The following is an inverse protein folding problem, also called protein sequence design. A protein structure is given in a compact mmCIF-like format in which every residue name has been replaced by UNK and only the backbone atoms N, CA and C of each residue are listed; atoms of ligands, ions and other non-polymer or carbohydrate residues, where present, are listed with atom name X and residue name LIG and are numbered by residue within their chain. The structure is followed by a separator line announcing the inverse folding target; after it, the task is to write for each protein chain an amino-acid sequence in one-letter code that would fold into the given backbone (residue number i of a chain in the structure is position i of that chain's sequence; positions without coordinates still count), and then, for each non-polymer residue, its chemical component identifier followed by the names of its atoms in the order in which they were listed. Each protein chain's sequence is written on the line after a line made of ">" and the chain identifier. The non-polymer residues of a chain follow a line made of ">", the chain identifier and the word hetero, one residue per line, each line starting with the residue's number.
data_IF_090833685567
#
_entry.id   IF_090833685567
#
_cell.length_a   1.000
_cell.length_b   1.000
_cell.length_c   1.000
_cell.angle_alpha   90.00
_cell.angle_beta   90.00
_cell.angle_gamma   90.00
#
_symmetry.space_group_name_H-M   'P 1'
#
loop_
_entity.id
_entity.type
_entity.pdbx_description
1 polymer ?
#
# COMPACT_ATOMS: atom_id res chain seq x y z
N UNK A 1 -14.82 20.99 17.51
CA UNK A 1 -15.59 19.82 17.70
C UNK A 1 -14.97 19.25 16.17
N UNK A 2 -14.46 17.95 16.08
CA UNK A 2 -14.35 17.19 14.88
C UNK A 2 -15.94 16.93 13.41
N UNK A 3 -15.33 16.72 12.79
CA UNK A 3 -16.70 16.29 11.14
C UNK A 3 -17.88 15.33 11.70
N UNK A 4 -16.79 13.92 12.56
CA UNK A 4 -17.55 13.37 13.24
C UNK A 4 -18.69 13.94 14.31
N UNK A 5 -18.45 14.47 15.37
CA UNK A 5 -19.27 15.36 16.08
C UNK A 5 -20.51 15.92 15.45
N UNK A 6 -19.66 16.83 14.72
CA UNK A 6 -21.40 17.43 13.84
C UNK A 6 -21.99 16.56 12.83
N UNK A 7 -21.56 15.68 12.37
CA UNK A 7 -22.22 14.13 12.04
C UNK A 7 -23.28 13.85 13.02
N UNK A 8 -23.10 13.43 14.03
CA UNK A 8 -23.30 12.83 14.82
C UNK A 8 -24.99 13.59 15.88
N UNK A 9 -24.30 14.70 15.93
CA UNK A 9 -24.99 16.06 16.47
C UNK A 9 -26.63 16.33 15.62
N UNK A 10 -26.19 16.25 14.06
CA UNK A 10 -26.90 16.79 13.12
C UNK A 10 -27.51 15.13 13.38
N UNK A 11 -27.61 13.99 13.06
CA UNK A 11 -28.27 12.45 13.51
C UNK A 11 -28.68 12.56 14.57
N UNK A 12 -28.93 12.92 15.61
CA UNK A 12 -29.53 13.16 16.97
C UNK A 12 -30.99 14.04 17.04
N UNK A 13 -31.10 15.20 16.05
CA UNK A 13 -32.13 15.75 15.51
C UNK A 13 -32.90 15.89 14.32
N UNK A 14 -32.30 14.76 13.52
CA UNK A 14 -32.88 14.47 12.16
C UNK A 14 -34.39 13.59 12.44
N UNK A 15 -35.13 13.87 11.87
CA UNK A 15 -36.54 13.12 11.65
C UNK A 15 -36.56 12.54 10.35
N UNK A 16 -35.93 12.70 9.04
CA UNK A 16 -36.27 12.17 8.21
C UNK A 16 -35.27 10.46 8.21
N UNK A 17 -35.79 9.39 7.71
CA UNK A 17 -34.92 7.87 7.74
C UNK A 17 -34.37 8.08 6.75
N UNK A 18 -34.25 8.90 5.94
CA UNK A 18 -33.11 8.51 4.35
C UNK A 18 -31.99 9.54 4.35
N UNK A 19 -32.23 10.57 5.36
CA UNK A 19 -31.17 11.67 6.00
C UNK A 19 -30.33 11.20 7.27
N UNK A 20 -31.24 10.80 7.75
CA UNK A 20 -30.90 10.06 9.23
C UNK A 20 -29.97 9.01 8.93
N UNK A 21 -29.92 7.81 7.77
CA UNK A 21 -29.50 6.59 7.36
C UNK A 21 -28.05 7.04 6.51
N UNK A 22 -28.21 8.77 5.89
CA UNK A 22 -26.80 9.08 5.29
C UNK A 22 -25.81 9.38 6.30
N UNK A 23 -26.44 10.12 6.40
CA UNK A 23 -25.50 10.82 7.84
C UNK A 23 -25.18 9.21 8.70
N UNK A 24 -25.67 8.38 9.58
CA UNK A 24 -24.64 7.29 9.64
C UNK A 24 -23.95 6.92 8.50
N UNK A 25 -24.08 6.70 7.68
CA UNK A 25 -23.11 5.95 6.86
C UNK A 25 -22.07 6.86 6.43
N UNK A 26 -22.17 8.35 6.78
CA UNK A 26 -20.87 8.76 6.57
C UNK A 26 -20.31 8.86 8.33
N UNK A 27 -21.14 9.24 9.34
CA UNK A 27 -20.18 8.43 10.79
C UNK A 27 -19.77 6.83 10.37
N UNK A 28 -20.10 6.33 9.59
CA UNK A 28 -19.59 4.89 10.07
C UNK A 28 -17.91 5.20 9.05
N UNK A 29 -17.97 5.61 7.87
CA UNK A 29 -17.18 5.52 6.83
C UNK A 29 -15.88 7.17 7.62
N UNK A 30 -16.15 7.98 8.54
CA UNK A 30 -15.33 8.56 9.07
C UNK A 30 -15.08 8.12 10.12
N UNK A 31 -15.30 7.15 10.85
CA UNK A 31 -14.92 6.12 11.66
C UNK A 31 -14.09 5.11 11.54
N UNK A 32 -14.13 4.60 10.29
CA UNK A 32 -13.19 3.68 9.48
C UNK A 32 -12.08 4.57 9.68
N UNK A 33 -12.11 5.87 8.69
CA UNK A 33 -10.93 6.44 8.30
C UNK A 33 -9.91 6.73 9.62
N UNK A 34 -10.73 7.38 10.69
CA UNK A 34 -9.83 7.51 12.08
C UNK A 34 -9.34 6.20 12.40
N UNK A 35 -10.01 5.22 12.50
CA UNK A 35 -9.06 3.87 13.17
C UNK A 35 -7.81 3.89 11.80
N UNK A 36 -8.23 3.82 10.59
CA UNK A 36 -6.99 3.10 10.06
C UNK A 36 -5.92 4.05 9.84
N UNK A 37 -5.79 5.73 9.80
CA UNK A 37 -5.23 6.54 10.66
C UNK A 37 -4.23 6.13 11.66
N UNK A 38 -5.25 5.87 13.09
CA UNK A 38 -4.42 5.61 13.97
C UNK A 38 -3.40 3.89 14.04
N UNK A 39 -4.23 2.89 13.09
CA UNK A 39 -3.78 1.62 12.71
C UNK A 39 -2.02 2.30 11.99
N UNK A 40 -2.26 2.95 11.03
CA UNK A 40 -0.99 3.77 10.60
C UNK A 40 -0.03 4.49 11.15
N UNK A 41 -0.17 5.03 12.03
CA UNK A 41 0.73 5.87 12.92
C UNK A 41 1.16 4.68 13.89
N UNK A 42 0.46 3.74 14.37
CA UNK A 42 1.05 2.65 15.31
C UNK A 42 2.13 1.79 14.78
N UNK A 43 1.96 1.16 13.24
CA UNK A 43 2.87 0.54 12.26
C UNK A 43 3.92 1.20 12.02
N UNK A 44 3.73 2.51 12.17
CA UNK A 44 5.10 3.35 11.60
C UNK A 44 5.74 3.57 12.71
N UNK A 45 5.03 3.92 13.79
CA UNK A 45 5.68 4.19 15.43
C UNK A 45 6.79 2.65 15.93
N UNK A 46 6.21 1.81 15.33
CA UNK A 46 6.67 0.58 15.90
C UNK A 46 7.90 0.54 14.62
N UNK A 47 7.29 0.44 13.22
CA UNK A 47 9.00 0.47 12.61
C UNK A 47 9.91 1.50 12.83
N UNK A 48 9.43 2.25 13.18
CA UNK A 48 10.75 3.52 13.53
C UNK A 48 11.03 3.18 15.11
N UNK A 49 10.79 2.78 16.02
CA UNK A 49 10.74 2.27 17.41
C UNK A 49 11.46 1.05 17.82
N UNK A 50 11.29 0.39 16.86
CA UNK A 50 12.46 -1.26 16.61
C UNK A 50 13.60 -0.50 15.45
N UNK A 51 14.77 -1.41 16.47
CA UNK A 51 15.97 -0.86 15.30
C UNK A 51 16.32 -1.79 14.57
N UNK A 52 17.52 -2.47 14.19
CA UNK A 52 17.18 -3.20 12.92
C UNK A 52 16.02 -4.47 13.16
N UNK A 53 15.78 -4.35 12.10
CA UNK A 53 14.46 -5.49 11.77
C UNK A 53 14.80 -7.21 12.32
N UNK A 54 14.18 -7.61 13.06
CA UNK A 54 14.58 -9.49 12.81
C UNK A 54 14.95 -9.66 11.95
N UNK A 55 15.95 -10.45 11.05
CA UNK A 55 16.53 -11.38 9.72
C UNK A 55 16.20 -12.60 10.25
N UNK A 56 15.13 -12.99 9.35
CA UNK A 56 14.66 -14.37 9.52
C UNK A 56 15.12 -14.67 7.51
N UNK A 57 14.72 -16.04 7.73
CA UNK A 57 14.32 -16.08 6.38
C UNK A 57 13.01 -15.90 6.06
N UNK A 58 12.53 -15.08 4.83
CA UNK A 58 11.04 -14.88 4.74
C UNK A 58 10.88 -15.38 3.24
N UNK A 59 9.30 -16.01 2.85
CA UNK A 59 9.61 -16.60 1.62
C UNK A 59 8.49 -15.21 1.35
N UNK A 60 9.09 -14.73 -0.09
CA UNK A 60 8.62 -14.18 -0.48
C UNK A 60 7.11 -14.35 -1.16
N UNK A 61 6.50 -15.64 -1.64
CA UNK A 61 5.25 -15.86 -1.98
C UNK A 61 4.81 -16.06 -0.91
N UNK A 62 4.35 -16.08 0.20
CA UNK A 62 3.88 -16.34 1.38
C UNK A 62 3.36 -14.88 1.57
N UNK A 63 4.14 -13.89 2.18
CA UNK A 63 3.97 -12.35 2.58
C UNK A 63 3.20 -12.08 1.51
N UNK A 64 3.21 -12.46 -0.13
CA UNK A 64 2.52 -11.98 -1.05
C UNK A 64 1.17 -12.94 -0.89
N UNK A 65 0.81 -13.73 -0.56
CA UNK A 65 -0.42 -14.57 -0.26
C UNK A 65 -1.39 -14.03 0.97
N UNK A 66 -0.20 -13.24 2.16
CA UNK A 66 -0.50 -13.17 3.00
C UNK A 66 -1.24 -11.71 2.65
N UNK A 67 -0.39 -10.90 2.42
CA UNK A 67 -1.02 -9.37 1.45
C UNK A 67 -2.55 -9.64 0.58
N UNK A 68 -2.12 -10.46 -0.15
CA UNK A 68 -3.71 -10.99 -0.72
C UNK A 68 -4.83 -10.98 -0.32
N UNK A 69 -4.93 -11.71 0.56
CA UNK A 69 -5.77 -12.61 1.16
C UNK A 69 -6.78 -11.21 2.73
N UNK A 70 -5.97 -10.09 3.24
CA UNK A 70 -5.90 -9.00 3.81
C UNK A 70 -6.76 -8.05 2.88
N UNK A 71 -6.22 -8.11 1.58
CA UNK A 71 -6.91 -6.95 0.31
C UNK A 71 -8.40 -7.77 -0.10
N UNK A 72 -8.35 -8.81 0.20
CA UNK A 72 -9.79 -9.71 -0.46
C UNK A 72 -10.88 -9.13 -0.84
N UNK A 73 -11.31 -8.63 0.42
CA UNK A 73 -12.89 -8.32 0.98
C UNK A 73 -12.65 -6.97 0.30
N UNK A 74 -11.82 -5.86 0.51
CA UNK A 74 -11.66 -4.82 -0.27
C UNK A 74 -11.51 -4.82 -1.61
N UNK A 75 -10.76 -5.42 -2.34
CA UNK A 75 -10.83 -5.99 -3.86
C UNK A 75 -12.26 -6.46 -4.26
N UNK A 76 -12.78 -7.06 -3.64
CA UNK A 76 -14.19 -8.15 -3.89
C UNK A 76 -15.43 -6.35 -3.93
N UNK A 77 -15.20 -5.73 -2.66
CA UNK A 77 -16.25 -4.41 -2.92
C UNK A 77 -16.15 -3.68 -3.93
N UNK A 78 -15.00 -3.58 -4.53
CA UNK A 78 -14.24 -2.61 -5.26
C UNK A 78 -14.48 -3.61 -7.05
N UNK A 79 -14.70 -4.52 -6.83
CA UNK A 79 -14.94 -5.28 -7.96
C UNK A 79 -13.37 -5.69 -8.73
N UNK A 80 -12.29 -5.24 -7.54
CA UNK A 80 -10.88 -5.49 -9.13
C UNK A 80 -10.66 -7.07 -8.54
N UNK A 81 -9.85 -7.59 -9.65
CA UNK A 81 -9.56 -8.95 -9.68
C UNK A 81 -7.99 -8.80 -9.26
N UNK A 82 -7.77 -9.99 -8.12
CA UNK A 82 -6.35 -9.56 -8.33
C UNK A 82 -5.78 -10.74 -9.02
N UNK A 83 -4.82 -10.74 -10.11
CA UNK A 83 -4.11 -11.53 -10.62
C UNK A 83 -2.36 -11.54 -10.26
N UNK A 84 -2.36 -12.61 -9.33
CA UNK A 84 -0.76 -13.52 -8.97
C UNK A 84 -0.69 -14.92 -9.94
N UNK A 85 -0.08 -14.81 -10.33
CA UNK A 85 1.12 -16.14 -10.96
C UNK A 85 2.15 -16.36 -10.02
N UNK A 86 1.79 -17.46 -9.33
CA UNK A 86 2.58 -18.07 -8.69
C UNK A 86 4.42 -18.36 -8.81
N UNK A 87 5.23 -17.72 -8.71
CA UNK A 87 6.34 -18.35 -9.93
C UNK A 87 7.22 -19.60 -9.81
N UNK A 88 7.58 -19.69 -10.83
CA UNK A 88 8.14 -21.13 -10.37
C UNK A 88 9.03 -21.88 -9.24
N UNK A 89 9.69 -20.71 -8.99
CA UNK A 89 10.91 -20.96 -7.85
C UNK A 89 10.17 -19.77 -6.37
N UNK A 90 10.52 -20.31 -5.29
CA UNK A 90 10.26 -19.36 -3.83
C UNK A 90 11.50 -18.81 -3.38
N UNK A 91 11.50 -17.29 -4.36
CA UNK A 91 12.51 -16.19 -3.31
C UNK A 91 12.57 -16.28 -1.82
N UNK A 92 13.81 -16.42 -1.30
CA UNK A 92 13.59 -15.79 0.05
C UNK A 92 14.41 -14.59 0.11
N UNK A 93 14.09 -13.93 1.33
CA UNK A 93 14.29 -12.49 1.77
C UNK A 93 15.06 -12.63 3.03
N UNK A 94 16.01 -11.77 3.64
CA UNK A 94 16.15 -12.10 4.77
C UNK A 94 15.53 -10.64 5.65
N UNK A 95 14.50 -10.65 6.39
CA UNK A 95 13.85 -9.45 7.03
C UNK A 95 12.98 -9.94 8.29
N UNK A 96 11.96 -9.18 8.20
CA UNK A 96 10.56 -9.39 9.33
C UNK A 96 9.71 -9.69 8.72
N UNK A 97 8.75 -10.44 8.61
CA UNK A 97 8.14 -10.88 8.31
C UNK A 97 6.90 -10.04 7.81
N UNK A 98 6.47 -9.54 9.58
CA UNK A 98 5.55 -8.55 9.38
C UNK A 98 5.62 -7.08 8.97
N UNK A 99 6.51 -6.60 8.82
CA UNK A 99 6.73 -5.31 8.34
C UNK A 99 6.77 -5.38 6.58
N UNK A 100 7.22 -6.55 5.94
CA UNK A 100 6.80 -6.92 4.56
C UNK A 100 5.64 -7.01 4.18
N UNK A 101 4.72 -7.91 4.79
CA UNK A 101 3.48 -8.19 4.62
C UNK A 101 2.86 -6.63 4.87
N UNK A 102 3.17 -5.62 5.40
CA UNK A 102 2.40 -4.63 5.98
C UNK A 102 2.96 -3.74 4.88
N UNK A 103 4.23 -3.43 4.10
CA UNK A 103 4.39 -2.71 2.97
C UNK A 103 3.55 -3.38 1.76
N UNK A 104 3.71 -4.65 1.58
CA UNK A 104 2.72 -5.25 0.19
C UNK A 104 1.45 -4.93 0.46
N UNK A 105 0.70 -5.12 1.47
CA UNK A 105 -0.65 -4.82 1.75
C UNK A 105 -0.98 -3.00 1.38
N UNK A 106 -0.53 -2.20 1.84
CA UNK A 106 -0.25 -0.88 1.67
C UNK A 106 0.00 -0.74 -0.05
N UNK A 107 0.90 -1.69 -0.95
CA UNK A 107 1.01 -1.46 -2.23
C UNK A 107 -0.57 -1.89 -3.02
N UNK A 108 -0.80 -2.88 -2.50
CA UNK A 108 -2.26 -3.55 -3.03
C UNK A 108 -3.59 -2.78 -2.75
N UNK A 109 -3.12 -2.16 -1.70
CA UNK A 109 -4.08 -1.19 -0.90
C UNK A 109 -4.41 0.23 -1.84
N UNK A 110 -3.01 0.72 -2.36
CA UNK A 110 -3.26 1.81 -3.01
C UNK A 110 -3.85 1.27 -4.45
N UNK A 111 -3.16 -0.07 -4.99
CA UNK A 111 -3.51 -0.52 -6.12
C UNK A 111 -4.93 -0.38 -6.65
N UNK A 112 -5.57 -1.43 -5.47
CA UNK A 112 -7.27 -1.13 -5.74
C UNK A 112 -8.38 -0.02 -5.42
N UNK A 113 -7.55 1.05 -4.30
CA UNK A 113 -7.98 1.96 -4.50
C UNK A 113 -8.19 2.92 -5.45
N UNK A 114 -7.10 2.98 -6.09
CA UNK A 114 -7.02 3.56 -7.04
C UNK A 114 -7.18 3.11 -9.40
N UNK A 115 -7.38 2.20 -8.64
CA UNK A 115 -8.31 1.48 -10.20
C UNK A 115 -9.45 1.87 -10.23
N UNK A 116 -10.02 1.55 -11.41
CA UNK A 116 -11.36 1.69 -11.88
C UNK A 116 -11.97 0.37 -11.61
N UNK A 117 -13.19 0.58 -11.30
CA UNK A 117 -14.50 -0.81 -11.11
C UNK A 117 -14.25 -1.41 -11.90
N UNK A 118 -14.49 -2.72 -11.65
CA UNK A 118 -13.68 -3.79 -13.18
C UNK A 118 -12.61 -3.96 -13.54
N UNK A 119 -11.57 -3.09 -12.94
CA UNK A 119 -10.28 -3.33 -13.12
C UNK A 119 -9.72 -5.04 -12.70
N UNK A 120 -8.44 -4.76 -12.90
CA UNK A 120 -7.74 -5.72 -12.23
C UNK A 120 -6.34 -5.05 -11.88
N UNK A 121 -5.76 -6.05 -10.43
CA UNK A 121 -4.19 -5.98 -10.43
C UNK A 121 -3.36 -6.81 -10.42
N UNK A 122 -2.64 -6.25 -11.27
CA UNK A 122 -1.56 -8.01 -11.33
C UNK A 122 0.19 -7.51 -10.70
N UNK A 123 0.32 -8.97 -9.71
CA UNK A 123 1.48 -9.10 -8.80
C UNK A 123 2.10 -10.02 -9.79
N UNK A 124 3.29 -9.76 -9.89
CA UNK A 124 4.34 -10.12 -10.48
C UNK A 124 5.75 -10.31 -9.49
N UNK A 125 6.30 -11.40 -9.50
CA UNK A 125 7.73 -11.92 -8.92
C UNK A 125 8.46 -12.15 -9.45
N UNK A 126 10.09 -11.84 -9.55
CA UNK A 126 11.14 -11.65 -10.64
C UNK A 126 12.55 -11.64 -9.57
N UNK A 127 13.09 -12.48 -9.92
CA UNK A 127 14.56 -12.79 -9.11
C UNK A 127 15.56 -11.68 -10.53
N UNK A 128 16.43 -10.68 -9.96
CA UNK A 128 17.50 -10.13 -10.57
C UNK A 128 18.89 -10.43 -10.21
N UNK A 129 19.71 -11.14 -11.03
CA UNK A 129 20.72 -11.85 -10.51
C UNK A 129 21.51 -10.85 -10.25
N UNK A 130 21.76 -9.71 -11.35
CA UNK A 130 22.76 -8.39 -10.24
C UNK A 130 22.14 -7.34 -11.48
N UNK A 131 22.10 -6.68 -10.61
CA UNK A 131 22.10 -5.12 -11.06
C UNK A 131 23.20 -4.19 -10.86
N UNK A 132 24.15 -3.26 -11.80
CA UNK A 132 24.88 -2.20 -11.79
C UNK A 132 23.68 -1.16 -10.86
N UNK A 133 24.26 -0.85 -9.53
CA UNK A 133 24.02 0.27 -9.18
C UNK A 133 24.26 1.77 -9.42
N UNK A 134 23.85 3.16 -8.89
CA UNK A 134 24.42 4.21 -9.35
C UNK A 134 25.78 4.79 -9.41
N UNK A 135 26.96 3.89 -8.53
CA UNK A 135 28.32 3.81 -8.70
C UNK A 135 29.11 2.66 -9.46
N UNK A 136 28.34 2.16 -10.31
CA UNK A 136 28.81 1.74 -11.28
C UNK A 136 29.29 0.33 -10.88
N UNK A 137 29.07 -0.29 -9.50
CA UNK A 137 29.16 -1.69 -8.74
C UNK A 137 27.77 -2.65 -9.17
N UNK A 138 28.91 -3.76 -9.17
CA UNK A 138 27.57 -5.20 -9.44
C UNK A 138 26.52 -5.30 -8.21
N UNK A 139 25.69 -5.32 -7.71
CA UNK A 139 25.08 -5.73 -6.50
C UNK A 139 23.84 -6.64 -7.12
N UNK A 140 23.87 -7.47 -5.80
CA UNK A 140 22.99 -8.71 -6.04
C UNK A 140 23.03 -10.11 -5.49
N UNK A 141 22.38 -10.83 -5.66
CA UNK A 141 20.97 -11.02 -6.49
C UNK A 141 19.40 -10.37 -5.51
N UNK A 142 18.92 -9.71 -6.05
CA UNK A 142 17.36 -9.25 -5.83
C UNK A 142 16.27 -9.85 -6.20
N UNK A 143 15.08 -9.59 -5.64
CA UNK A 143 13.93 -10.03 -5.58
C UNK A 143 13.70 -8.90 -5.75
N UNK A 144 12.47 -8.92 -7.35
CA UNK A 144 11.60 -7.77 -7.70
C UNK A 144 9.89 -8.65 -6.70
N UNK A 145 9.16 -7.40 -6.43
CA UNK A 145 7.92 -7.99 -6.34
C UNK A 145 6.88 -6.70 -7.22
N UNK A 146 6.68 -6.65 -8.11
CA UNK A 146 5.90 -5.32 -9.03
C UNK A 146 4.47 -5.64 -8.73
N UNK A 147 3.52 -4.52 -8.64
CA UNK A 147 2.45 -4.14 -8.06
C UNK A 147 1.88 -3.44 -8.98
N UNK A 148 0.57 -4.25 -10.18
CA UNK A 148 0.72 -3.19 -11.46
C UNK A 148 -0.79 -3.19 -11.54
N UNK A 149 -1.40 -1.69 -11.27
CA UNK A 149 -2.72 -1.03 -11.42
C UNK A 149 -2.68 -0.58 -13.02
N UNK A 150 -4.13 -0.28 -13.08
CA UNK A 150 -4.92 0.22 -14.39
C UNK A 150 -5.64 1.44 -14.38
N UNK A 151 -5.43 2.38 -12.76
CA UNK A 151 -5.76 3.43 -12.62
C UNK A 151 -5.11 4.89 -13.22
N UNK A 152 -5.81 5.63 -12.38
CA UNK A 152 -5.58 6.85 -13.09
C UNK A 152 -4.24 7.48 -12.97
N UNK A 153 -3.61 6.70 -12.73
CA UNK A 153 -1.95 6.97 -13.01
C UNK A 153 -1.37 8.36 -11.87
N UNK A 154 -0.23 8.53 -12.23
CA UNK A 154 -0.01 9.55 -11.13
C UNK A 154 1.41 10.88 -11.99
N UNK A 155 0.86 11.65 -12.19
CA UNK A 155 1.64 12.71 -12.46
C UNK A 155 2.93 12.84 -12.34
N UNK A 156 3.75 13.02 -13.62
CA UNK A 156 5.18 12.96 -13.56
C UNK A 156 5.59 13.90 -12.04
N UNK A 157 5.15 15.29 -12.25
CA UNK A 157 5.30 16.12 -10.64
C UNK A 157 5.02 15.50 -9.41
N UNK A 158 4.38 14.82 -9.27
CA UNK A 158 4.20 14.16 -7.77
C UNK A 158 5.52 12.87 -7.51
N UNK A 159 5.69 12.60 -8.58
CA UNK A 159 6.33 11.17 -8.34
C UNK A 159 7.14 11.20 -7.21
N UNK A 160 8.53 12.07 -7.31
CA UNK A 160 9.02 12.44 -5.77
C UNK A 160 8.65 12.34 -4.63
N UNK A 161 7.49 12.90 -4.96
CA UNK A 161 6.57 13.57 -3.47
C UNK A 161 5.75 12.21 -2.96
N UNK A 162 5.30 11.21 -3.42
CA UNK A 162 4.34 10.19 -3.11
C UNK A 162 4.71 9.40 -2.05
N UNK A 163 5.67 9.41 -1.81
CA UNK A 163 7.04 9.09 -1.00
C UNK A 163 6.63 9.39 0.40
N UNK A 164 6.64 11.05 0.48
CA UNK A 164 6.85 12.11 1.81
C UNK A 164 5.18 12.08 2.77
N UNK A 165 5.48 12.15 3.80
CA UNK A 165 4.35 11.41 4.62
C UNK A 165 3.25 12.60 4.38
N UNK A 166 1.58 12.13 4.51
CA UNK A 166 0.64 13.05 4.35
C UNK A 166 0.42 12.90 3.06
N UNK A 167 1.47 13.26 2.34
CA UNK A 167 1.25 13.68 1.15
C UNK A 167 0.17 12.94 -0.01
N UNK A 168 -0.47 13.15 -1.16
CA UNK A 168 -1.44 13.20 -2.05
C UNK A 168 -1.13 13.76 -3.20
N UNK A 169 -1.61 13.27 -4.25
CA UNK A 169 -1.83 13.96 -5.52
C UNK A 169 -3.02 15.18 -5.63
N UNK A 170 -4.30 14.16 -4.89
CA UNK A 170 -5.56 15.11 -5.23
C UNK A 170 -6.23 15.44 -4.13
N UNK A 171 -6.41 16.53 -2.98
CA UNK A 171 -6.53 16.70 -2.04
C UNK A 171 -8.40 16.79 -2.14
N UNK A 172 -9.02 16.64 -3.14
CA UNK A 172 -10.57 16.58 -3.50
C UNK A 172 -11.05 15.39 -3.65
N UNK A 173 -10.10 14.22 -4.11
CA UNK A 173 -11.20 12.58 -4.28
C UNK A 173 -10.66 12.47 -2.86
N UNK A 174 -9.84 12.58 -1.92
CA UNK A 174 -9.21 12.07 -0.45
C UNK A 174 -10.28 12.08 0.12
N UNK A 175 -11.85 12.79 0.41
CA UNK A 175 -12.59 12.22 0.90
C UNK A 175 -13.37 10.76 0.21
N UNK A 176 -13.35 10.71 -0.86
CA UNK A 176 -13.86 9.18 -1.19
C UNK A 176 -12.80 8.68 -1.21
N UNK A 177 -11.79 8.36 -1.40
CA UNK A 177 -10.41 7.48 -1.03
C UNK A 177 -10.78 6.91 0.52
N UNK A 178 -10.59 7.99 0.90
CA UNK A 178 -10.61 7.60 2.54
C UNK A 178 -8.68 7.39 2.61
N UNK A 179 -7.96 7.34 1.80
CA UNK A 179 -6.31 7.05 2.25
C UNK A 179 -5.76 8.11 3.50
N UNK A 180 -4.74 7.55 4.16
CA UNK A 180 -4.06 8.46 5.10
C UNK A 180 -3.10 9.40 4.46
N UNK A 181 -2.48 8.83 3.33
CA UNK A 181 -1.16 9.57 2.88
C UNK A 181 0.25 9.06 3.51
N UNK A 182 -0.09 7.88 4.90
CA UNK A 182 1.13 7.30 5.11
C UNK A 182 1.73 6.22 4.36
N UNK A 183 0.73 5.42 3.96
CA UNK A 183 0.94 3.72 3.18
C UNK A 183 2.41 3.88 2.77
N UNK A 184 2.70 4.90 1.50
CA UNK A 184 3.86 4.79 0.49
C UNK A 184 4.92 5.21 1.13
N UNK A 185 4.74 6.27 2.74
CA UNK A 185 5.91 6.39 3.55
C UNK A 185 6.14 5.01 4.10
N UNK A 186 5.04 4.84 4.31
CA UNK A 186 5.40 2.73 5.51
C UNK A 186 6.29 1.79 4.34
N UNK A 187 5.99 1.95 3.36
CA UNK A 187 6.60 1.46 2.05
C UNK A 187 7.86 1.64 2.18
N UNK A 188 8.31 2.76 1.81
CA UNK A 188 9.63 3.23 1.60
C UNK A 188 10.53 2.94 2.74
N UNK A 189 9.86 3.16 3.85
CA UNK A 189 10.61 3.20 5.40
C UNK A 189 10.74 1.51 5.27
N UNK A 190 10.24 0.58 5.00
CA UNK A 190 9.92 -0.96 4.85
C UNK A 190 11.56 -1.16 4.45
N UNK A 191 11.07 -0.86 3.01
CA UNK A 191 12.20 -1.26 1.95
C UNK A 191 13.95 -0.71 2.13
N UNK A 192 13.65 0.42 3.02
CA UNK A 192 14.90 0.64 3.35
C UNK A 192 15.23 -0.03 4.81
N UNK A 193 14.39 -0.26 5.68
CA UNK A 193 14.65 -1.40 6.75
C UNK A 193 15.51 -2.51 6.71
N UNK A 194 14.99 -3.18 5.22
CA UNK A 194 15.42 -4.66 4.34
C UNK A 194 16.91 -3.87 3.18
N UNK A 195 17.52 -3.11 3.55
CA UNK A 195 18.16 -2.89 2.47
C UNK A 195 17.65 -2.71 1.13
N UNK A 196 16.40 -2.56 1.05
CA UNK A 196 15.72 -2.46 -0.52
C UNK A 196 15.85 -0.91 -1.01
N UNK A 197 15.12 -0.84 -1.97
CA UNK A 197 14.30 0.87 -2.23
C UNK A 197 12.84 -0.10 -2.95
N UNK A 198 11.79 1.26 -2.55
CA UNK A 198 10.75 1.10 -4.17
C UNK A 198 11.32 1.53 -4.73
N UNK A 199 10.51 1.36 -6.38
CA UNK A 199 10.45 2.19 -7.14
C UNK A 199 8.96 2.49 -7.94
N UNK A 200 8.50 3.33 -8.72
CA UNK A 200 7.33 3.27 -9.43
C UNK A 200 7.63 3.72 -10.76
N UNK A 201 6.97 3.04 -11.71
CA UNK A 201 6.52 3.49 -13.21
C UNK A 201 5.15 3.83 -13.20
N UNK A 202 4.69 5.57 -13.65
CA UNK A 202 3.44 5.67 -13.55
C UNK A 202 3.27 6.71 -14.51
N UNK A 203 2.40 6.78 -15.25
CA UNK A 203 1.61 8.06 -16.47
C UNK A 203 0.60 8.01 -16.10
N UNK A 204 -0.08 9.54 -15.70
CA UNK A 204 -1.52 9.44 -15.77
C UNK A 204 -2.14 9.35 -16.72
N UNK A 205 -3.21 9.09 -16.51
CA UNK A 205 -4.35 7.78 -17.18
C UNK A 205 -4.31 6.29 -17.58
N UNK A 206 -2.79 6.17 -17.28
CA UNK A 206 -2.40 4.54 -17.67
C UNK A 206 -1.89 3.82 -16.47
N UNK A 207 -2.06 4.06 -15.86
CA UNK A 207 -1.93 3.40 -14.36
C UNK A 207 -0.65 3.66 -13.57
N UNK A 208 -0.09 2.73 -12.56
CA UNK A 208 0.94 2.08 -11.91
C UNK A 208 1.61 0.59 -12.00
N UNK A 209 2.72 1.35 -11.93
CA UNK A 209 3.36 0.00 -11.19
C UNK A 209 4.45 0.06 -10.42
N UNK A 210 4.16 -0.38 -9.03
CA UNK A 210 4.84 -0.08 -7.95
C UNK A 210 5.87 -1.29 -7.61
N UNK A 211 7.47 -1.32 -7.90
CA UNK A 211 8.17 -2.65 -7.41
C UNK A 211 8.47 -2.60 -6.08
N UNK A 212 8.69 -3.04 -5.52
CA UNK A 212 9.71 -3.63 -4.09
C UNK A 212 10.79 -4.50 -4.13
N UNK A 213 11.69 -3.73 -4.30
CA UNK A 213 13.05 -4.46 -4.16
C UNK A 213 13.69 -4.50 -3.20
N UNK A 214 14.14 -5.90 -2.84
CA UNK A 214 14.97 -6.31 -2.03
C UNK A 214 15.64 -7.22 -2.15
N UNK A 215 16.92 -7.30 -1.40
CA UNK A 215 18.02 -7.78 -1.44
C UNK A 215 17.47 -9.50 -1.21
N UNK A 216 18.30 -10.34 -2.30
CA UNK A 216 17.90 -11.63 -2.16
C UNK A 216 18.87 -12.49 -0.84
N UNK A 217 20.04 -11.79 -0.58
CA UNK A 217 21.00 -12.07 0.52
C UNK A 217 20.52 -13.16 1.42
N UNK A 218 21.56 -14.25 1.01
CA UNK A 218 21.54 -15.36 1.89
C UNK A 218 22.47 -14.89 2.91
N UNK A 219 22.54 -15.07 4.11
CA UNK A 219 23.45 -14.99 5.49
C UNK A 219 25.02 -15.14 4.90
#
# INVERSE_FOLDING_TARGET
>A
MGALGLLAETLQFERDPTVAQRLAERINSEAFRVNRIIEDLLDLSRIESQGSPSREPVSVVLIVADAIERIRTAAEQHTIKIQFEEPSDNPVVFGDRRQLTSALHALLENAVVYSPREGAVDIEISRVESRLNDDGEVSGPWVHVAIRDHGVGIPAKDLERIFERFYRVDPGRARETGGTGLGLSIVRHVAQNHGGTVLVDSREGEGSTFTLELPANQL
#
